data_IF_297113278811
#
_entry.id   IF_297113278811
#
_cell.length_a   1.000
_cell.length_b   1.000
_cell.length_c   1.000
_cell.angle_alpha   90.00
_cell.angle_beta   90.00
_cell.angle_gamma   90.00
#
_symmetry.space_group_name_H-M   'P 1'
#
loop_
_entity.id
_entity.type
_entity.pdbx_description
1 polymer ?
#
# COMPACT_ATOMS: atom_id res chain seq x y z
N UNK A 1 3.63 -16.68 -14.45
CA UNK A 1 3.34 -17.05 -12.89
C UNK A 1 2.70 -15.17 -12.20
N UNK A 2 1.85 -15.08 -11.21
CA UNK A 2 1.82 -14.11 -11.55
C UNK A 2 1.35 -13.99 -9.67
N UNK A 3 1.86 -12.59 -8.85
CA UNK A 3 1.49 -12.46 -7.81
C UNK A 3 1.06 -11.44 -7.11
N UNK A 4 0.19 -11.62 -6.08
CA UNK A 4 -0.49 -10.67 -5.60
C UNK A 4 -0.17 -10.10 -4.05
N UNK A 5 0.07 -8.98 -3.69
CA UNK A 5 0.29 -8.55 -2.55
C UNK A 5 -0.43 -7.52 -1.60
N UNK A 6 -0.63 -7.80 -0.30
CA UNK A 6 -1.46 -7.52 0.53
C UNK A 6 -0.50 -6.80 1.28
N UNK A 7 -0.85 -5.39 1.60
CA UNK A 7 -0.16 -4.52 2.49
C UNK A 7 -1.37 -4.22 3.31
N UNK A 8 -0.96 -4.17 4.36
CA UNK A 8 -2.04 -3.89 5.70
C UNK A 8 -1.14 -3.15 6.63
N UNK A 9 -1.67 -2.17 7.71
CA UNK A 9 -1.16 -1.40 8.75
C UNK A 9 -2.69 -0.66 9.35
N UNK A 10 -2.42 0.11 10.63
CA UNK A 10 -3.53 0.79 11.09
C UNK A 10 -2.53 2.12 11.34
N UNK A 11 -3.57 3.17 10.79
CA UNK A 11 -3.50 4.19 10.63
C UNK A 11 -3.70 5.59 11.58
N UNK A 12 -3.49 6.24 12.05
CA UNK A 12 -2.96 7.42 13.10
C UNK A 12 -4.59 8.32 12.77
N UNK A 13 -5.38 7.81 14.00
CA UNK A 13 -6.69 8.55 13.58
C UNK A 13 -6.73 10.12 13.15
N UNK A 14 -5.82 10.90 13.26
CA UNK A 14 -5.49 12.14 13.30
C UNK A 14 -5.07 12.80 12.03
N UNK A 15 -4.19 11.61 11.50
CA UNK A 15 -3.70 11.25 10.00
C UNK A 15 -4.46 10.67 9.11
N UNK A 16 -6.01 10.45 9.09
CA UNK A 16 -6.32 9.48 7.83
C UNK A 16 -6.84 9.98 6.68
N UNK A 17 -7.24 10.98 6.76
CA UNK A 17 -7.42 11.86 5.46
C UNK A 17 -6.22 12.36 4.70
N UNK A 18 -5.39 12.56 5.70
CA UNK A 18 -4.06 12.95 4.71
C UNK A 18 -3.17 11.52 3.89
N UNK A 19 -3.43 10.34 5.11
CA UNK A 19 -3.05 9.40 4.44
C UNK A 19 -3.75 9.10 3.93
N UNK A 20 -4.83 8.95 3.48
CA UNK A 20 -5.64 8.69 2.45
C UNK A 20 -4.94 8.97 0.68
N UNK A 21 -5.00 10.80 0.73
CA UNK A 21 -4.26 11.17 -0.19
C UNK A 21 -3.39 10.72 -0.68
N UNK A 22 -2.18 9.91 0.43
CA UNK A 22 -0.92 9.70 -0.22
C UNK A 22 -1.10 8.60 -0.92
N UNK A 23 -2.07 7.88 -0.26
CA UNK A 23 -1.97 6.03 -0.80
C UNK A 23 -2.63 6.41 -2.13
N UNK A 24 -3.47 6.94 -2.44
CA UNK A 24 -4.37 7.62 -3.52
C UNK A 24 -2.54 7.75 -4.49
N UNK A 25 -2.07 8.91 -4.14
CA UNK A 25 -0.47 9.38 -4.66
C UNK A 25 0.42 8.19 -5.01
N UNK A 26 0.33 7.48 -3.83
CA UNK A 26 1.26 5.85 -4.20
C UNK A 26 0.53 5.26 -5.43
N UNK A 27 -0.84 5.31 -5.46
CA UNK A 27 -1.47 4.45 -6.45
C UNK A 27 -1.16 4.75 -7.74
N UNK A 28 -1.46 5.55 -8.44
CA UNK A 28 -1.32 6.73 -9.18
C UNK A 28 0.64 6.77 -9.86
N UNK A 29 1.60 6.94 -8.79
CA UNK A 29 2.99 6.36 -8.63
C UNK A 29 3.13 5.15 -9.59
N UNK A 30 2.76 3.88 -9.23
CA UNK A 30 2.61 2.55 -8.95
C UNK A 30 2.01 2.71 -10.35
N UNK A 31 0.81 2.70 -10.53
CA UNK A 31 0.34 2.68 -11.97
C UNK A 31 0.75 3.06 -13.03
N UNK A 32 1.64 4.13 -13.30
CA UNK A 32 2.64 5.07 -14.31
C UNK A 32 3.83 3.98 -14.77
N UNK A 33 4.79 3.73 -13.29
CA UNK A 33 6.13 3.19 -13.34
C UNK A 33 6.03 1.29 -13.44
N UNK A 34 4.44 0.85 -12.70
CA UNK A 34 4.47 -0.98 -12.93
C UNK A 34 3.41 -1.39 -13.81
N UNK A 35 2.20 0.21 -14.60
CA UNK A 35 1.10 -0.87 -14.65
C UNK A 35 0.10 -1.11 -14.12
N UNK A 36 0.48 -1.41 -12.59
CA UNK A 36 -0.65 -2.39 -11.64
C UNK A 36 -1.02 -1.37 -11.26
N UNK A 37 -2.52 -1.64 -10.95
CA UNK A 37 -3.53 -0.74 -10.36
C UNK A 37 -3.54 -1.33 -8.57
N UNK A 38 -3.35 -0.33 -8.20
CA UNK A 38 -3.70 -0.43 -6.73
C UNK A 38 -5.43 -0.12 -6.03
N UNK A 39 -5.58 -1.23 -5.06
CA UNK A 39 -6.98 -0.21 -4.40
C UNK A 39 -6.75 -0.62 -2.38
N UNK A 40 -7.27 0.40 -2.51
CA UNK A 40 -7.53 0.20 -0.97
C UNK A 40 -8.79 -0.65 -0.32
N UNK A 41 -8.74 -0.82 1.07
CA UNK A 41 -9.51 -1.57 1.57
C UNK A 41 -9.88 -1.24 3.25
N UNK A 42 -10.79 -0.56 3.64
CA UNK A 42 -10.52 -0.85 5.14
C UNK A 42 -11.42 -1.83 6.03
N UNK A 43 -11.07 -1.91 6.75
CA UNK A 43 -11.77 -2.96 7.57
C UNK A 43 -13.09 -2.57 8.13
N UNK A 44 -14.40 -3.18 7.77
CA UNK A 44 -15.96 -2.94 8.65
C UNK A 44 -15.60 -2.84 9.86
N UNK A 45 -14.88 -3.49 10.70
CA UNK A 45 -15.05 -3.13 12.29
C UNK A 45 -13.86 -2.93 12.51
N UNK A 46 -13.04 -2.51 11.93
CA UNK A 46 -11.83 -1.52 12.78
C UNK A 46 -11.65 -0.49 11.49
N UNK A 47 -11.97 1.16 11.28
CA UNK A 47 -12.03 1.30 10.12
C UNK A 47 -10.24 2.41 9.63
N UNK A 48 -9.74 1.84 10.88
CA UNK A 48 -8.00 2.34 10.84
C UNK A 48 -7.50 1.19 10.63
N UNK A 49 -7.87 0.14 10.06
CA UNK A 49 -6.96 -1.12 9.84
C UNK A 49 -7.12 -1.12 8.13
N UNK A 50 -6.26 -0.25 8.12
CA UNK A 50 -6.42 -0.80 6.04
C UNK A 50 -5.37 -1.76 5.21
N UNK A 51 -6.12 -1.98 3.93
CA UNK A 51 -5.34 -3.14 3.83
C UNK A 51 -4.84 -2.65 1.99
N UNK A 52 -3.74 -2.36 1.74
CA UNK A 52 -3.56 -2.13 0.01
C UNK A 52 -3.47 -3.57 -0.92
N UNK A 53 -4.20 -3.46 -1.97
CA UNK A 53 -3.88 -4.75 -2.71
C UNK A 53 -3.42 -4.18 -4.08
N UNK A 54 -2.75 -4.97 -4.85
CA UNK A 54 -2.00 -5.19 -5.88
C UNK A 54 -2.12 -6.62 -5.99
N UNK A 55 -2.65 -7.01 -7.44
CA UNK A 55 -2.59 -8.65 -8.21
C UNK A 55 -2.26 -8.37 -9.85
N UNK A 56 -2.06 -9.87 -10.04
CA UNK A 56 -1.26 -9.38 -11.47
C UNK A 56 0.29 -9.37 -11.47
N UNK A 57 0.77 -9.23 -10.20
CA UNK A 57 2.17 -8.27 -10.85
C UNK A 57 3.23 -9.99 -11.39
N UNK A 58 3.66 -9.01 -12.08
CA UNK A 58 4.43 -10.80 -12.97
C UNK A 58 6.04 -10.53 -12.81
N UNK A 59 6.26 -8.75 -12.85
CA UNK A 59 7.52 -8.54 -12.62
C UNK A 59 7.80 -8.45 -11.12
N UNK A 60 7.80 -9.19 -10.15
CA UNK A 60 7.99 -8.77 -8.95
C UNK A 60 9.05 -7.97 -8.15
N UNK A 61 10.27 -8.32 -9.04
CA UNK A 61 11.30 -7.61 -8.52
C UNK A 61 11.43 -6.04 -8.75
N UNK A 62 10.90 -5.92 -9.68
CA UNK A 62 10.26 -4.07 -10.25
C UNK A 62 9.56 -3.88 -9.24
N UNK A 63 8.39 -4.30 -9.03
CA UNK A 63 7.62 -3.84 -8.40
C UNK A 63 8.06 -3.82 -6.96
N UNK A 64 8.28 -4.06 -6.44
CA UNK A 64 9.03 -4.08 -5.11
C UNK A 64 10.08 -3.26 -4.96
N UNK A 65 10.50 -2.83 -5.79
CA UNK A 65 11.85 -1.80 -5.64
C UNK A 65 10.79 -0.85 -6.30
N UNK A 66 9.79 -0.06 -6.93
CA UNK A 66 9.15 0.90 -7.00
C UNK A 66 8.12 0.98 -6.24
N UNK A 67 7.66 0.05 -5.46
CA UNK A 67 6.93 0.02 -3.97
C UNK A 67 7.76 0.55 -3.05
N UNK A 68 8.97 0.58 -2.87
CA UNK A 68 9.09 0.86 -1.81
C UNK A 68 9.97 1.83 -1.79
N UNK A 69 9.91 2.35 -3.30
CA UNK A 69 10.81 4.23 -3.61
C UNK A 69 9.78 4.72 -3.52
N UNK A 70 8.39 4.28 -3.92
CA UNK A 70 7.63 5.26 -3.70
C UNK A 70 6.89 6.01 -2.53
N UNK A 71 7.34 4.73 -1.49
CA UNK A 71 6.63 4.67 -0.15
C UNK A 71 7.17 5.07 0.67
N UNK A 72 8.69 5.36 0.32
CA UNK A 72 9.56 6.42 1.21
C UNK A 72 9.17 7.68 0.88
N UNK A 73 9.47 8.01 -0.14
CA UNK A 73 9.33 9.27 -1.35
C UNK A 73 7.86 9.97 -0.37
N UNK A 74 6.68 9.41 -0.53
CA UNK A 74 5.56 9.66 0.21
C UNK A 74 5.47 9.71 1.26
N UNK A 75 6.66 9.27 2.36
CA UNK A 75 6.50 9.01 3.88
C UNK A 75 5.65 8.62 4.60
N UNK A 76 5.34 6.80 4.00
CA UNK A 76 3.82 6.98 4.39
C UNK A 76 3.80 6.20 5.46
N UNK A 77 5.41 5.61 6.48
CA UNK A 77 5.44 5.70 7.46
C UNK A 77 5.05 6.76 8.72
N UNK A 78 4.76 7.95 8.45
CA UNK A 78 4.67 8.92 9.21
C UNK A 78 2.68 9.20 9.50
N UNK A 79 1.88 8.11 9.01
CA UNK A 79 0.74 8.97 8.80
C UNK A 79 0.03 7.41 9.54
N UNK A 80 0.98 6.50 10.03
CA UNK A 80 0.58 5.24 10.89
C UNK A 80 0.24 5.49 12.44
N UNK A 81 -0.25 4.59 13.20
CA UNK A 81 -0.48 4.57 14.52
C UNK A 81 1.02 4.05 15.07
N UNK A 82 1.55 4.36 16.22
CA UNK A 82 2.47 4.40 16.69
C UNK A 82 2.15 2.95 17.37
N UNK A 83 3.70 2.33 16.79
CA UNK A 83 3.62 1.11 16.84
C UNK A 83 3.14 0.03 15.74
N UNK A 84 2.69 0.65 14.61
CA UNK A 84 2.50 0.21 13.75
C UNK A 84 3.54 0.20 12.29
N UNK A 85 3.46 -0.82 11.32
CA UNK A 85 3.94 -0.91 10.38
C UNK A 85 3.42 -1.14 9.18
N UNK A 86 3.91 -1.28 8.02
CA UNK A 86 3.09 -1.41 6.72
C UNK A 86 3.88 -2.91 6.59
N UNK A 87 2.69 -4.23 6.52
CA UNK A 87 3.02 -5.50 6.47
C UNK A 87 2.64 -5.85 5.57
N UNK A 88 3.51 -6.20 5.11
CA UNK A 88 3.72 -6.99 3.35
C UNK A 88 3.26 -8.18 3.30
N UNK A 89 2.42 -8.74 2.92
CA UNK A 89 2.56 -10.65 2.48
C UNK A 89 2.88 -10.45 1.13
N UNK A 90 2.76 -11.51 0.21
CA UNK A 90 2.97 -11.83 -1.29
C UNK A 90 2.65 -13.68 -1.72
N UNK A 91 1.31 -13.33 -2.52
CA UNK A 91 0.74 -15.01 -2.57
C UNK A 91 1.17 -15.01 -4.10
N UNK A 92 1.56 -16.43 -4.49
CA UNK A 92 1.55 -16.54 -5.58
C UNK A 92 0.70 -17.29 -6.23
N UNK A 93 -0.08 -16.92 -8.02
CA UNK A 93 -1.00 -17.62 -8.59
C UNK A 93 -0.75 -18.83 -9.16
#
# INVERSE_FOLDING_TARGET
MAYSYYIYYRVAPTHAANCELRVLELFSALKQSTTIAGRLLKKRSEPLLWMEVYENVRDDAKFELELQQATTQLKLGEYLQEGSSRRLECFEA
#
